data_IF_563273477750
#
_entry.id   IF_563273477750
#
_cell.length_a   1.000
_cell.length_b   1.000
_cell.length_c   1.000
_cell.angle_alpha   90.00
_cell.angle_beta   90.00
_cell.angle_gamma   90.00
#
_symmetry.space_group_name_H-M   'P 1'
#
loop_
_entity.id
_entity.type
_entity.pdbx_description
1 polymer ?
#
# COMPACT_ATOMS: atom_id res chain seq x y z
N UNK A 1 2.79 -25.94 74.64
CA UNK A 1 2.28 -24.60 73.16
C UNK A 1 1.70 -25.84 72.24
N UNK A 2 0.59 -25.34 71.46
CA UNK A 2 0.12 -25.86 70.03
C UNK A 2 1.68 -25.48 69.38
N UNK A 3 1.56 -26.86 67.88
CA UNK A 3 2.95 -25.99 67.60
C UNK A 3 2.42 -25.70 65.56
N UNK A 4 0.98 -25.38 66.01
CA UNK A 4 0.37 -24.96 64.59
C UNK A 4 -0.01 -23.41 65.26
N UNK A 5 0.18 -22.96 66.49
CA UNK A 5 -0.10 -21.51 66.90
C UNK A 5 0.54 -20.30 65.80
N UNK A 6 1.52 -20.12 65.06
CA UNK A 6 1.96 -19.34 64.12
C UNK A 6 1.43 -19.46 62.59
N UNK A 7 0.82 -20.97 62.60
CA UNK A 7 0.03 -21.49 61.12
C UNK A 7 -1.41 -21.01 61.72
N UNK A 8 -1.93 -20.91 62.43
CA UNK A 8 -3.35 -19.98 62.52
C UNK A 8 -3.42 -18.63 62.59
N UNK A 9 -2.27 -17.92 63.24
CA UNK A 9 -1.97 -16.92 63.29
C UNK A 9 -1.92 -16.43 61.89
N UNK A 10 -1.42 -16.66 60.85
CA UNK A 10 -0.88 -15.96 59.75
C UNK A 10 -2.15 -16.09 58.76
N UNK A 11 -2.92 -17.31 59.45
CA UNK A 11 -4.15 -17.70 58.27
C UNK A 11 -5.14 -16.42 58.88
N UNK A 12 -5.22 -16.07 60.33
CA UNK A 12 -6.26 -14.94 60.56
C UNK A 12 -6.00 -13.43 60.11
N UNK A 13 -4.55 -13.61 59.31
CA UNK A 13 -4.22 -12.29 59.42
C UNK A 13 -4.55 -12.28 57.77
N UNK A 14 -4.60 -13.42 56.85
CA UNK A 14 -4.97 -13.31 55.84
C UNK A 14 -6.41 -12.90 55.33
N UNK A 15 -6.85 -11.47 54.96
CA UNK A 15 -7.38 -10.59 54.21
C UNK A 15 -7.77 -11.15 53.48
N UNK A 16 -9.21 -12.18 53.51
CA UNK A 16 -9.92 -12.94 52.33
C UNK A 16 -10.77 -11.20 51.35
N UNK A 17 -9.39 -11.33 50.49
CA UNK A 17 -10.07 -10.47 49.64
C UNK A 17 -11.18 -10.47 49.07
N UNK A 18 -12.40 -9.26 49.06
CA UNK A 18 -13.91 -9.67 48.45
C UNK A 18 -13.48 -9.81 47.25
N UNK A 19 -13.99 -10.59 46.52
CA UNK A 19 -13.95 -10.91 44.96
C UNK A 19 -15.16 -9.82 44.55
N UNK A 20 -15.22 -9.14 43.45
CA UNK A 20 -15.70 -8.02 43.29
C UNK A 20 -16.20 -8.52 42.06
N UNK A 21 -17.44 -9.02 42.06
CA UNK A 21 -18.42 -9.90 40.73
C UNK A 21 -18.63 -9.23 39.86
N UNK A 22 -19.09 -8.05 40.14
CA UNK A 22 -19.50 -6.74 38.96
C UNK A 22 -18.22 -6.49 38.42
N UNK A 23 -17.25 -6.06 38.99
CA UNK A 23 -16.06 -5.63 37.91
C UNK A 23 -15.44 -6.61 37.31
N UNK A 24 -15.48 -8.21 37.70
CA UNK A 24 -15.29 -9.24 36.96
C UNK A 24 -16.58 -9.42 35.84
N UNK A 25 -17.76 -8.86 35.65
CA UNK A 25 -18.61 -9.77 34.64
C UNK A 25 -18.28 -8.09 34.13
N UNK A 26 -18.25 -6.97 34.24
CA UNK A 26 -17.99 -5.71 33.03
C UNK A 26 -16.50 -6.23 32.52
N UNK A 27 -15.67 -6.20 33.52
CA UNK A 27 -14.10 -6.92 32.36
C UNK A 27 -14.72 -7.79 31.27
N UNK A 28 -15.27 -8.79 31.88
CA UNK A 28 -15.77 -10.09 31.02
C UNK A 28 -16.09 -9.71 29.62
N UNK A 29 -17.30 -9.03 30.10
CA UNK A 29 -17.94 -8.45 28.57
C UNK A 29 -17.17 -7.54 27.96
N UNK A 30 -16.09 -6.96 28.60
CA UNK A 30 -15.70 -5.70 27.56
C UNK A 30 -14.75 -6.32 26.76
N UNK A 31 -13.80 -7.70 27.42
CA UNK A 31 -13.22 -9.09 26.82
C UNK A 31 -13.59 -9.62 25.73
N UNK A 32 -14.94 -9.80 26.09
CA UNK A 32 -15.76 -10.80 24.61
C UNK A 32 -16.09 -9.78 23.69
N UNK A 33 -16.19 -8.50 23.53
CA UNK A 33 -16.61 -7.20 22.55
C UNK A 33 -15.73 -7.23 22.25
N UNK A 34 -14.05 -7.08 23.00
CA UNK A 34 -13.14 -6.85 22.14
C UNK A 34 -13.11 -7.67 21.27
N UNK A 35 -13.30 -9.00 21.52
CA UNK A 35 -12.31 -10.56 21.10
C UNK A 35 -13.05 -10.69 19.72
N UNK A 36 -14.64 -10.11 19.78
CA UNK A 36 -15.32 -9.97 18.72
C UNK A 36 -15.51 -8.81 17.83
N UNK A 37 -15.00 -7.80 17.68
CA UNK A 37 -14.46 -6.68 17.19
C UNK A 37 -12.92 -7.25 16.47
N UNK A 38 -12.08 -7.81 17.41
CA UNK A 38 -10.91 -7.92 16.38
C UNK A 38 -11.34 -9.55 15.48
N UNK A 39 -12.35 -10.10 15.81
CA UNK A 39 -12.24 -11.45 14.70
C UNK A 39 -12.91 -10.95 13.71
N UNK A 40 -14.02 -9.75 13.85
CA UNK A 40 -14.92 -9.07 12.61
C UNK A 40 -13.67 -8.57 12.01
N UNK A 41 -12.46 -8.08 12.75
CA UNK A 41 -11.29 -7.13 11.41
C UNK A 41 -10.33 -7.61 10.78
N UNK A 42 -10.12 -9.23 11.70
CA UNK A 42 -9.27 -10.32 11.13
C UNK A 42 -9.47 -11.20 10.48
N UNK A 43 -10.71 -11.96 10.50
CA UNK A 43 -11.12 -12.73 9.78
C UNK A 43 -11.96 -12.60 8.40
N UNK A 44 -10.65 -13.22 7.49
CA UNK A 44 -10.76 -13.21 6.15
C UNK A 44 -12.11 -13.34 5.70
N UNK A 45 -13.28 -13.76 6.17
CA UNK A 45 -14.41 -14.03 5.68
C UNK A 45 -15.45 -13.05 6.69
N UNK A 46 -14.96 -12.21 7.15
CA UNK A 46 -15.84 -11.57 8.03
C UNK A 46 -16.47 -10.61 7.02
N UNK A 47 -17.91 -10.57 7.36
CA UNK A 47 -18.56 -9.14 6.45
C UNK A 47 -17.90 -8.19 6.19
N UNK A 48 -17.39 -7.54 7.51
CA UNK A 48 -16.73 -6.23 7.27
C UNK A 48 -15.95 -6.06 6.86
N UNK A 49 -15.12 -6.78 6.59
CA UNK A 49 -13.55 -7.17 5.55
C UNK A 49 -14.13 -6.99 4.39
N UNK A 50 -15.63 -7.73 4.21
CA UNK A 50 -15.79 -8.34 2.90
C UNK A 50 -16.45 -6.62 2.46
N UNK A 51 -17.02 -6.15 3.37
CA UNK A 51 -17.60 -4.84 2.47
C UNK A 51 -16.75 -3.55 2.40
N UNK A 52 -15.63 -3.46 3.30
CA UNK A 52 -14.40 -2.69 3.36
C UNK A 52 -13.40 -2.92 1.56
N UNK A 53 -13.01 -4.12 1.23
CA UNK A 53 -12.43 -4.96 0.16
C UNK A 53 -13.65 -4.33 -0.65
N UNK A 54 -15.20 -4.35 -0.91
CA UNK A 54 -16.09 -4.67 -2.31
C UNK A 54 -15.93 -2.81 -2.32
N UNK A 55 -15.76 -2.03 -1.29
CA UNK A 55 -16.27 -0.47 -1.35
C UNK A 55 -15.06 0.33 -2.33
N UNK A 56 -13.62 -0.30 -1.85
CA UNK A 56 -12.37 -0.08 -2.46
C UNK A 56 -11.79 -0.40 -3.52
N UNK A 57 -12.45 -1.40 -4.06
CA UNK A 57 -12.06 -2.43 -4.91
C UNK A 57 -12.59 -1.65 -6.11
N UNK A 58 -13.88 -1.23 -6.26
CA UNK A 58 -14.67 -0.25 -7.40
C UNK A 58 -13.68 0.99 -7.65
N UNK A 59 -13.08 1.67 -6.47
CA UNK A 59 -12.30 2.74 -6.35
C UNK A 59 -10.86 2.07 -7.67
N UNK A 60 -9.82 1.09 -6.93
CA UNK A 60 -9.02 0.68 -7.33
C UNK A 60 -8.88 0.22 -9.06
N UNK A 61 -9.75 -0.43 -9.21
CA UNK A 61 -9.98 -0.82 -10.03
C UNK A 61 -10.37 -0.24 -11.48
N UNK A 62 -11.02 0.87 -11.05
CA UNK A 62 -10.91 2.12 -12.33
C UNK A 62 -10.09 2.77 -12.08
N UNK A 63 -9.49 2.69 -10.83
CA UNK A 63 -7.85 3.60 -11.45
C UNK A 63 -6.61 2.84 -12.01
N UNK A 64 -6.79 2.07 -11.60
CA UNK A 64 -6.36 0.40 -12.25
C UNK A 64 -5.88 0.95 -14.01
N UNK A 65 -7.70 0.86 -14.56
CA UNK A 65 -7.81 0.67 -15.82
C UNK A 65 -7.56 2.27 -16.54
N UNK A 66 -7.90 3.06 -15.05
CA UNK A 66 -7.37 4.76 -16.17
C UNK A 66 -5.54 4.74 -16.11
N UNK A 67 -4.99 4.21 -15.47
CA UNK A 67 -3.44 4.31 -15.60
C UNK A 67 -2.48 3.14 -16.90
N UNK A 68 -3.46 2.13 -16.90
CA UNK A 68 -2.99 1.01 -17.68
C UNK A 68 -3.20 1.56 -19.04
N UNK A 69 -4.46 2.47 -19.48
CA UNK A 69 -4.44 2.72 -20.62
C UNK A 69 -3.93 3.92 -21.08
N UNK A 70 -3.77 4.84 -19.85
CA UNK A 70 -2.52 5.95 -20.06
C UNK A 70 -1.17 5.79 -20.31
N UNK A 71 -0.66 5.08 -19.93
CA UNK A 71 0.48 4.15 -20.13
C UNK A 71 0.93 3.20 -21.60
N UNK A 72 -0.51 2.63 -22.24
CA UNK A 72 0.03 2.45 -23.71
C UNK A 72 -0.45 1.16 -23.37
N UNK A 73 -0.86 0.39 -22.41
CA UNK A 73 -1.23 -0.95 -21.95
C UNK A 73 -2.65 -1.42 -22.98
N UNK A 74 -2.61 -2.35 -23.61
CA UNK A 74 -4.32 -2.84 -24.45
C UNK A 74 -4.54 -3.76 -23.40
N UNK A 75 -3.93 -4.76 -22.54
CA UNK A 75 -4.58 -5.16 -21.38
C UNK A 75 -5.60 -4.71 -20.51
N UNK A 76 -6.76 -5.58 -20.15
CA UNK A 76 -7.70 -5.65 -18.97
C UNK A 76 -6.88 -5.93 -17.71
N UNK A 77 -7.23 -5.70 -17.11
CA UNK A 77 -6.68 -5.86 -15.40
C UNK A 77 -7.67 -5.55 -14.09
N UNK A 78 -7.74 -6.88 -13.81
CA UNK A 78 -8.74 -6.42 -12.62
C UNK A 78 -8.91 -7.49 -11.54
N UNK A 79 -8.86 -6.73 -10.24
CA UNK A 79 -8.85 -7.26 -9.13
C UNK A 79 -10.10 -7.55 -8.65
N UNK A 80 -10.19 -9.24 -8.44
CA UNK A 80 -11.90 -9.28 -7.59
C UNK A 80 -12.07 -9.62 -5.89
N UNK A 81 -12.84 -9.96 -5.81
CA UNK A 81 -13.59 -9.65 -4.25
C UNK A 81 -12.60 -10.71 -3.71
N UNK A 82 -12.09 -11.90 -3.68
CA UNK A 82 -10.86 -12.45 -2.96
C UNK A 82 -9.76 -11.66 -3.09
N UNK A 83 -9.40 -10.54 -3.68
CA UNK A 83 -8.09 -9.95 -3.92
C UNK A 83 -7.09 -11.17 -5.28
N UNK A 84 -7.65 -11.58 -6.05
CA UNK A 84 -7.42 -12.15 -6.84
C UNK A 84 -6.87 -11.23 -8.44
N UNK A 85 -6.15 -11.63 -8.95
CA UNK A 85 -6.04 -10.45 -10.25
C UNK A 85 -6.75 -11.20 -11.41
N UNK A 86 -7.02 -10.80 -12.24
CA UNK A 86 -7.45 -11.33 -13.77
C UNK A 86 -6.77 -10.23 -14.58
N UNK A 87 -6.33 -11.09 -15.60
CA UNK A 87 -5.63 -9.88 -16.82
C UNK A 87 -6.38 -10.35 -18.13
N UNK A 88 -6.69 -9.97 -19.06
CA UNK A 88 -7.50 -10.24 -20.04
C UNK A 88 -6.80 -9.47 -21.45
N UNK A 89 -6.28 -9.87 -22.40
CA UNK A 89 -6.21 -9.85 -23.70
C UNK A 89 -7.02 -10.05 -24.89
N UNK A 90 -7.74 -8.61 -25.71
CA UNK A 90 -8.93 -9.01 -26.11
C UNK A 90 -10.22 -10.27 -25.88
N UNK A 91 -10.44 -10.13 -24.61
CA UNK A 91 -11.23 -11.13 -24.10
C UNK A 91 -11.18 -12.52 -23.38
N UNK A 92 -9.66 -12.65 -23.51
CA UNK A 92 -8.84 -14.04 -23.51
C UNK A 92 -8.28 -13.60 -22.28
N UNK A 93 -8.20 -14.93 -21.29
CA UNK A 93 -7.33 -14.85 -19.99
C UNK A 93 -6.23 -15.42 -20.21
N UNK A 94 -5.21 -14.02 -19.54
CA UNK A 94 -3.95 -13.89 -19.87
C UNK A 94 -2.92 -14.03 -18.70
N UNK A 95 -2.03 -14.57 -18.40
CA UNK A 95 -1.14 -14.64 -17.48
C UNK A 95 -0.06 -13.87 -17.55
N UNK A 96 0.21 -13.01 -16.03
CA UNK A 96 1.25 -12.24 -15.57
C UNK A 96 2.41 -12.63 -15.94
N UNK A 97 2.88 -13.86 -16.18
CA UNK A 97 4.39 -14.11 -16.64
C UNK A 97 4.44 -14.37 -18.29
N UNK A 98 3.48 -14.39 -18.76
CA UNK A 98 3.20 -13.98 -20.52
C UNK A 98 3.48 -12.63 -20.82
N UNK A 99 3.57 -11.69 -19.89
CA UNK A 99 3.89 -10.28 -19.87
C UNK A 99 5.48 -10.07 -20.52
N UNK A 100 5.62 -8.94 -21.78
CA UNK A 100 6.89 -8.95 -21.85
C UNK A 100 7.52 -7.84 -20.59
N UNK A 101 8.90 -7.78 -20.24
CA UNK A 101 9.29 -7.40 -19.14
C UNK A 101 8.72 -5.44 -19.21
N UNK A 102 9.13 -4.87 -20.32
CA UNK A 102 8.30 -3.63 -20.52
C UNK A 102 6.88 -3.04 -19.93
N UNK A 103 6.09 -4.42 -20.36
CA UNK A 103 4.67 -4.64 -19.93
C UNK A 103 4.59 -5.00 -18.75
N UNK A 104 5.25 -5.94 -17.94
CA UNK A 104 5.06 -5.79 -16.65
C UNK A 104 5.88 -4.52 -15.48
N UNK A 105 6.90 -4.18 -16.11
CA UNK A 105 6.81 -2.76 -15.80
C UNK A 105 5.90 -1.71 -15.74
N UNK A 106 5.16 -1.50 -16.48
CA UNK A 106 4.13 -0.61 -16.93
C UNK A 106 2.47 -1.22 -16.18
N UNK A 107 2.81 -2.19 -15.93
CA UNK A 107 1.61 -2.69 -15.09
C UNK A 107 1.98 -2.31 -13.60
N UNK A 108 2.85 -2.69 -13.02
CA UNK A 108 3.66 -2.59 -11.51
C UNK A 108 3.35 -0.86 -11.40
N UNK A 109 3.99 -0.28 -11.74
CA UNK A 109 3.39 1.13 -12.21
C UNK A 109 2.35 1.35 -12.08
N UNK A 110 1.71 1.28 -13.11
CA UNK A 110 0.26 1.68 -13.20
C UNK A 110 -0.65 0.80 -11.52
N UNK A 111 -0.47 -0.09 -11.35
CA UNK A 111 -0.56 -0.87 -9.95
C UNK A 111 -0.20 0.48 -8.72
N UNK A 112 1.58 0.75 -8.73
CA UNK A 112 1.50 1.16 -7.73
C UNK A 112 0.82 3.16 -7.45
N UNK A 113 0.33 3.03 -8.66
CA UNK A 113 -0.41 4.60 -8.82
C UNK A 113 -1.70 4.61 -8.26
N UNK A 114 -2.96 3.27 -8.84
CA UNK A 114 -3.64 2.94 -8.38
C UNK A 114 -3.79 3.00 -6.83
N UNK A 115 -3.12 2.21 -6.70
CA UNK A 115 -2.67 2.02 -4.82
C UNK A 115 -2.51 3.16 -4.33
N UNK A 116 -1.96 3.90 -4.67
CA UNK A 116 -1.32 5.50 -4.12
C UNK A 116 -2.80 6.33 -4.35
N UNK A 117 -3.47 6.45 -5.37
CA UNK A 117 -4.89 6.77 -5.33
C UNK A 117 -5.73 6.56 -4.01
N UNK A 118 -6.20 4.88 -4.20
CA UNK A 118 -6.99 4.54 -2.90
C UNK A 118 -6.51 4.70 -1.53
N UNK A 119 -5.00 4.94 -1.33
CA UNK A 119 -4.22 5.34 -0.10
C UNK A 119 -4.38 6.90 0.16
N UNK A 120 -4.53 7.70 -0.67
CA UNK A 120 -4.90 9.29 -0.42
C UNK A 120 -5.85 9.72 -0.30
N UNK A 121 -6.84 8.38 -1.22
CA UNK A 121 -8.71 8.84 -0.74
C UNK A 121 -9.18 8.59 0.55
N UNK A 122 -8.32 7.49 1.41
CA UNK A 122 -8.53 7.09 2.84
C UNK A 122 -7.95 8.17 3.66
N UNK A 123 -6.68 8.22 3.23
CA UNK A 123 -5.84 9.12 4.11
C UNK A 123 -5.32 10.68 3.57
N UNK A 124 -4.60 11.22 4.44
CA UNK A 124 -4.07 12.42 4.08
C UNK A 124 -3.43 12.41 3.07
N UNK A 125 -3.07 13.43 1.90
CA UNK A 125 -2.53 12.95 0.47
C UNK A 125 -1.14 13.61 0.59
N UNK A 126 -0.15 12.46 0.20
CA UNK A 126 1.16 13.18 0.13
C UNK A 126 1.38 13.50 -0.93
N UNK A 127 1.96 14.69 -1.06
CA UNK A 127 2.29 15.38 -2.56
C UNK A 127 3.53 15.58 -2.77
N UNK A 128 4.30 14.57 -2.83
CA UNK A 128 5.93 13.99 -3.32
C UNK A 128 5.92 12.54 -3.49
N UNK A 129 6.49 12.31 -4.81
CA UNK A 129 7.00 10.92 -5.38
C UNK A 129 7.97 11.13 -6.19
N UNK A 130 8.89 9.86 -5.92
CA UNK A 130 9.72 9.62 -6.25
C UNK A 130 9.57 8.17 -7.34
N UNK A 131 9.87 8.58 -8.06
CA UNK A 131 10.17 7.31 -8.78
C UNK A 131 11.60 6.91 -9.74
N UNK A 132 11.67 5.87 -9.10
CA UNK A 132 12.91 4.88 -8.84
C UNK A 132 13.86 4.21 -10.35
N UNK A 133 14.03 4.19 -11.23
CA UNK A 133 14.83 3.56 -12.40
C UNK A 133 13.62 2.85 -12.69
N UNK A 134 12.42 2.86 -12.91
CA UNK A 134 11.61 2.23 -12.87
C UNK A 134 11.14 2.12 -14.38
N UNK A 135 11.55 3.13 -15.16
CA UNK A 135 11.43 3.45 -16.44
C UNK A 135 13.06 2.58 -17.44
N UNK A 136 14.10 2.88 -16.64
CA UNK A 136 15.48 2.92 -16.79
C UNK A 136 15.10 1.33 -17.78
N UNK A 137 14.34 0.53 -17.26
CA UNK A 137 14.63 -1.56 -17.18
C UNK A 137 13.52 -1.59 -18.26
N UNK A 138 13.80 -2.02 -19.37
CA UNK A 138 12.87 -2.83 -20.36
C UNK A 138 11.66 -2.02 -20.81
N UNK A 139 12.08 -0.85 -20.47
CA UNK A 139 10.28 -0.08 -21.61
C UNK A 139 11.02 0.70 -22.41
N UNK A 140 10.21 0.67 -23.91
CA UNK A 140 10.42 0.86 -25.17
C UNK A 140 10.49 2.11 -25.04
N UNK A 141 10.37 3.13 -25.91
CA UNK A 141 9.94 4.16 -26.31
C UNK A 141 8.98 4.96 -25.92
N UNK A 142 7.71 4.97 -26.87
CA UNK A 142 6.40 4.93 -26.60
C UNK A 142 5.86 4.60 -25.14
N UNK A 143 6.37 3.87 -24.10
CA UNK A 143 6.50 3.29 -22.71
C UNK A 143 7.11 4.77 -21.82
N UNK A 144 8.08 4.99 -21.82
CA UNK A 144 8.70 6.19 -21.52
C UNK A 144 7.96 7.13 -21.87
N UNK A 145 7.49 7.70 -22.87
CA UNK A 145 6.90 8.70 -23.12
C UNK A 145 5.39 8.62 -22.43
N UNK A 146 4.79 7.73 -22.50
CA UNK A 146 3.37 7.54 -21.66
C UNK A 146 3.62 7.95 -20.15
N UNK A 147 5.05 7.48 -19.49
CA UNK A 147 4.94 7.36 -18.47
C UNK A 147 4.91 8.71 -18.14
N UNK A 148 6.12 9.36 -18.90
CA UNK A 148 6.53 10.99 -18.42
C UNK A 148 5.47 11.54 -18.47
N UNK A 149 4.40 11.29 -19.42
CA UNK A 149 3.40 12.29 -19.60
C UNK A 149 2.19 11.95 -18.30
N UNK A 150 2.21 11.15 -17.93
CA UNK A 150 1.42 10.69 -16.65
C UNK A 150 1.75 11.37 -15.64
N UNK A 151 3.41 11.27 -15.35
CA UNK A 151 4.21 12.15 -14.21
C UNK A 151 4.14 13.75 -14.10
N UNK A 152 4.16 14.43 -15.55
CA UNK A 152 3.98 15.72 -16.01
C UNK A 152 1.94 16.21 -15.61
N UNK A 153 1.55 15.13 -16.06
CA UNK A 153 -0.01 14.83 -15.26
C UNK A 153 -0.32 15.50 -13.83
N UNK A 154 0.13 14.49 -13.51
CA UNK A 154 0.42 14.36 -11.86
C UNK A 154 0.97 15.45 -11.16
N UNK A 155 2.04 16.02 -11.73
CA UNK A 155 2.49 17.00 -11.46
C UNK A 155 1.31 18.90 -11.05
N UNK A 156 1.18 18.52 -12.54
CA UNK A 156 -0.09 19.44 -12.53
C UNK A 156 -0.90 19.53 -12.04
N UNK A 157 -1.75 18.45 -12.57
CA UNK A 157 -3.51 18.37 -11.82
C UNK A 157 -3.67 18.17 -10.91
N UNK A 158 -2.69 17.66 -9.83
CA UNK A 158 -2.61 17.53 -8.24
C UNK A 158 -1.38 17.91 -7.37
N UNK A 159 -0.84 18.73 -7.87
CA UNK A 159 0.12 20.46 -7.47
C UNK A 159 1.34 18.96 -6.90
N UNK A 160 1.45 18.04 -7.46
CA UNK A 160 2.46 17.06 -6.78
C UNK A 160 4.17 17.34 -7.10
N UNK A 161 4.75 17.45 -5.89
CA UNK A 161 6.44 16.92 -6.59
C UNK A 161 6.86 15.97 -6.83
N UNK A 162 7.02 15.73 -8.28
CA UNK A 162 7.58 14.07 -8.82
C UNK A 162 9.05 14.86 -8.80
N UNK A 163 9.76 13.46 -8.84
CA UNK A 163 11.14 13.27 -8.58
C UNK A 163 11.03 11.67 -9.68
N UNK A 164 12.01 11.90 -10.85
CA UNK A 164 12.08 11.15 -11.18
C UNK A 164 13.70 10.39 -11.20
N UNK A 165 14.47 9.57 -10.63
CA UNK A 165 15.70 9.34 -10.88
C UNK A 165 15.80 8.18 -11.82
N UNK A 166 16.84 8.62 -12.76
CA UNK A 166 16.97 7.63 -14.07
C UNK A 166 18.54 7.84 -14.83
N UNK A 167 19.38 7.07 -15.61
CA UNK A 167 20.59 7.27 -15.86
C UNK A 167 19.99 7.10 -17.46
N UNK A 168 18.70 7.61 -18.25
CA UNK A 168 18.84 7.93 -19.38
C UNK A 168 18.91 9.95 -19.40
N UNK A 169 20.05 9.66 -20.46
CA UNK A 169 20.44 11.15 -20.41
C UNK A 169 19.45 11.96 -21.40
N UNK A 170 19.07 10.92 -21.91
CA UNK A 170 17.79 11.55 -23.14
C UNK A 170 16.14 12.30 -22.54
N UNK A 171 15.95 11.73 -21.15
CA UNK A 171 14.67 12.49 -20.45
C UNK A 171 15.40 14.08 -20.18
N UNK A 172 16.47 14.30 -19.90
CA UNK A 172 17.04 15.25 -19.28
C UNK A 172 16.69 16.99 -19.99
N UNK A 173 16.30 16.49 -21.59
CA UNK A 173 15.72 17.43 -22.13
C UNK A 173 13.87 17.57 -22.29
N UNK A 174 13.40 16.73 -21.29
CA UNK A 174 12.08 16.43 -20.85
C UNK A 174 11.64 16.99 -19.98
N UNK A 175 12.57 17.70 -18.93
CA UNK A 175 11.86 18.12 -17.60
C UNK A 175 12.43 19.16 -17.43
N UNK A 176 11.65 19.90 -16.52
CA UNK A 176 11.73 21.16 -15.85
C UNK A 176 13.08 21.40 -15.22
N UNK A 177 13.52 20.66 -14.84
CA UNK A 177 14.15 20.56 -13.33
C UNK A 177 15.66 19.26 -13.47
N UNK A 178 16.44 19.92 -13.98
CA UNK A 178 17.77 18.39 -13.35
C UNK A 178 18.98 18.72 -12.32
N UNK A 179 18.96 17.54 -11.42
CA UNK A 179 20.01 17.34 -10.26
C UNK A 179 20.78 16.58 -10.89
N UNK A 180 22.23 17.12 -11.27
CA UNK A 180 23.45 15.58 -11.46
C UNK A 180 23.63 15.98 -10.06
N UNK A 181 23.48 14.61 -10.04
CA UNK A 181 24.29 13.38 -9.11
C UNK A 181 25.30 12.51 -9.37
N UNK A 182 26.28 12.83 -9.29
CA UNK A 182 28.00 12.60 -9.55
C UNK A 182 28.39 11.98 -7.85
N UNK A 183 29.38 10.53 -8.52
CA UNK A 183 30.02 10.39 -7.38
C UNK A 183 31.55 9.95 -7.84
N UNK A 184 32.36 11.02 -7.47
CA UNK A 184 33.92 10.61 -7.84
C UNK A 184 34.85 10.38 -6.78
N UNK A 185 35.37 9.50 -6.70
CA UNK A 185 36.88 9.48 -5.49
C UNK A 185 35.88 9.12 -4.38
N UNK A 186 34.90 8.20 -4.05
CA UNK A 186 34.25 8.34 -2.92
C UNK A 186 33.20 9.19 -2.27
N UNK A 187 33.40 10.47 -2.96
CA UNK A 187 32.79 12.00 -2.57
C UNK A 187 31.58 12.35 -3.39
N UNK A 188 30.41 12.38 -3.22
CA UNK A 188 28.98 12.53 -4.19
C UNK A 188 28.89 14.20 -4.10
N UNK A 189 28.93 14.88 -5.13
CA UNK A 189 29.00 15.75 -5.30
C UNK A 189 27.30 16.51 -6.26
N UNK A 190 26.62 17.18 -6.42
CA UNK A 190 25.12 17.83 -6.88
C UNK A 190 25.71 19.29 -7.68
N UNK A 191 25.18 19.19 -8.79
CA UNK A 191 24.89 19.74 -9.55
C UNK A 191 23.73 20.47 -10.42
N UNK A 192 23.08 21.63 -9.59
CA UNK A 192 21.49 21.57 -10.90
C UNK A 192 21.69 22.99 -11.70
N UNK A 193 20.96 22.32 -13.19
CA UNK A 193 21.37 23.26 -14.37
C UNK A 193 19.91 23.93 -13.78
#
# INVERSE_FOLDING_TARGET
DNPYTEQIESFKTDTLQKINYDKINETTTLLEHQQFLLKLLTDKDSFVRKKIIDQNLKYLNSRLSYYISHIGLRHLIEFKNDLSVEITDLGKEFDFDSLSRGEKNRVILSLSWAFRDVWENLYTPINILFVDEVIDSGMDDAGVESCLSMLKSMSRERTKSVWLITHRNELISRVNNVLHVKKENGFTSFNKN
#
